data_IF_842470358914
#
_entry.id   IF_842470358914
#
_cell.length_a   1.000
_cell.length_b   1.000
_cell.length_c   1.000
_cell.angle_alpha   90.00
_cell.angle_beta   90.00
_cell.angle_gamma   90.00
#
_symmetry.space_group_name_H-M   'P 1'
#
loop_
_entity.id
_entity.type
_entity.pdbx_description
1 polymer ?
#
# COMPACT_ATOMS: atom_id res chain seq x y z
N UNK A 1 2.19 -15.33 -19.26
CA UNK A 1 1.75 -14.20 -18.37
C UNK A 1 0.48 -13.48 -19.26
N UNK A 2 -0.51 -12.99 -19.20
CA UNK A 2 -1.65 -11.97 -19.86
C UNK A 2 -0.81 -10.45 -20.07
N UNK A 3 -1.71 -9.71 -20.98
CA UNK A 3 -1.70 -8.36 -21.07
C UNK A 3 -1.70 -8.06 -19.44
N UNK A 4 -3.38 -8.42 -18.93
CA UNK A 4 -3.96 -8.09 -18.03
C UNK A 4 -3.20 -7.94 -16.83
N UNK A 5 -2.27 -9.23 -16.41
CA UNK A 5 -1.47 -9.18 -15.62
C UNK A 5 -0.17 -8.28 -15.09
N UNK A 6 0.25 -7.50 -16.66
CA UNK A 6 1.26 -6.64 -16.59
C UNK A 6 0.35 -5.31 -16.24
N UNK A 7 -0.85 -4.82 -16.81
CA UNK A 7 -1.63 -3.93 -16.45
C UNK A 7 -2.06 -3.84 -14.86
N UNK A 8 -1.96 -4.72 -14.54
CA UNK A 8 -2.26 -4.92 -13.05
C UNK A 8 -1.37 -4.77 -12.06
N UNK A 9 -0.19 -5.02 -12.56
CA UNK A 9 1.04 -5.21 -11.96
C UNK A 9 1.41 -3.25 -11.64
N UNK A 10 1.45 -2.85 -12.73
CA UNK A 10 1.73 -1.44 -13.23
C UNK A 10 0.19 -0.32 -12.37
N UNK A 11 -0.41 -1.08 -12.17
CA UNK A 11 -1.40 -0.48 -11.58
C UNK A 11 -1.85 -0.31 -10.45
N UNK A 12 -1.27 -1.19 -9.40
CA UNK A 12 -0.57 -1.65 -8.64
C UNK A 12 0.71 -1.09 -7.72
N UNK A 13 1.76 -1.07 -8.69
CA UNK A 13 2.80 -0.28 -8.46
C UNK A 13 2.49 1.05 -8.49
N UNK A 14 1.86 1.77 -9.14
CA UNK A 14 1.28 3.10 -8.93
C UNK A 14 0.34 3.56 -7.93
N UNK A 15 -0.49 2.72 -7.47
CA UNK A 15 -1.06 2.62 -6.27
C UNK A 15 -0.19 2.96 -5.19
N UNK A 16 0.89 1.90 -4.87
CA UNK A 16 1.86 1.91 -3.71
C UNK A 16 2.52 2.83 -3.79
N UNK A 17 2.82 3.85 -4.61
CA UNK A 17 3.69 4.92 -4.65
C UNK A 17 2.77 5.99 -4.27
N UNK A 18 1.85 6.25 -4.16
CA UNK A 18 0.72 7.30 -3.64
C UNK A 18 0.55 6.97 -2.79
N UNK A 19 0.32 5.44 -2.10
CA UNK A 19 0.35 4.86 -0.29
C UNK A 19 1.58 5.42 0.34
N UNK A 20 2.50 5.05 -0.19
CA UNK A 20 3.66 5.54 0.58
C UNK A 20 3.77 7.24 0.70
N UNK A 21 3.71 7.52 -0.31
CA UNK A 21 3.84 9.33 -0.61
C UNK A 21 2.58 9.69 0.62
N UNK A 22 1.23 9.16 1.04
CA UNK A 22 0.17 9.71 1.72
C UNK A 22 0.56 9.42 3.28
N UNK A 23 1.18 7.94 3.41
CA UNK A 23 1.40 7.68 4.63
C UNK A 23 2.90 8.46 4.97
N UNK A 24 3.43 9.02 4.60
CA UNK A 24 5.13 9.56 4.84
C UNK A 24 4.29 10.87 5.46
N UNK A 25 3.16 11.52 4.61
CA UNK A 25 2.73 12.72 4.44
C UNK A 25 1.92 12.60 5.97
N UNK A 26 0.94 12.29 5.92
CA UNK A 26 0.02 12.11 7.54
C UNK A 26 0.69 11.80 8.40
N UNK A 27 1.92 10.60 8.40
CA UNK A 27 2.51 10.52 9.74
C UNK A 27 4.31 11.38 9.73
N UNK A 28 4.25 12.22 8.65
CA UNK A 28 5.79 13.36 8.64
C UNK A 28 6.84 11.89 8.93
N UNK A 29 6.84 10.79 8.36
CA UNK A 29 8.07 9.55 8.04
C UNK A 29 8.69 10.20 6.71
N UNK A 30 10.08 9.73 6.43
CA UNK A 30 10.61 9.83 5.30
C UNK A 30 10.26 8.67 4.23
N UNK A 31 10.09 9.13 3.36
CA UNK A 31 10.04 8.19 2.26
C UNK A 31 10.70 6.74 2.40
N UNK A 32 11.87 6.96 2.65
CA UNK A 32 12.27 5.49 2.69
C UNK A 32 11.53 4.91 3.88
N UNK A 33 11.31 5.26 4.93
CA UNK A 33 10.75 4.87 6.03
C UNK A 33 9.46 3.94 6.51
N UNK A 34 8.53 5.14 4.96
CA UNK A 34 7.10 4.70 4.95
C UNK A 34 7.00 3.30 3.32
N UNK A 35 8.15 3.64 2.80
CA UNK A 35 8.63 2.42 1.91
C UNK A 35 8.22 0.83 2.47
N UNK A 36 9.56 1.33 3.56
CA UNK A 36 9.33 -0.20 4.25
C UNK A 36 8.30 -0.60 5.17
N UNK A 37 7.70 0.74 5.69
CA UNK A 37 6.69 -0.04 6.42
C UNK A 37 5.58 -0.67 5.60
N UNK A 38 5.26 -0.06 4.10
CA UNK A 38 4.12 -0.61 3.07
C UNK A 38 4.94 -2.11 2.72
N UNK A 39 6.01 -2.75 2.00
CA UNK A 39 6.75 -4.08 1.73
C UNK A 39 6.81 -4.72 2.84
N UNK A 40 6.41 -4.93 4.14
CA UNK A 40 6.49 -4.98 5.26
C UNK A 40 5.30 -5.35 6.27
N UNK A 41 4.09 -4.54 5.41
CA UNK A 41 2.63 -4.77 5.82
C UNK A 41 2.00 -5.90 5.56
N UNK A 42 1.55 -7.29 6.74
CA UNK A 42 0.60 -8.05 6.77
C UNK A 42 -0.54 -7.46 5.54
N UNK A 43 -1.00 -6.37 5.03
CA UNK A 43 -1.94 -5.86 4.21
C UNK A 43 -1.45 -6.37 2.96
N UNK A 44 -0.29 -5.96 2.51
CA UNK A 44 -0.16 -6.13 1.19
C UNK A 44 -0.29 -7.30 0.51
N UNK A 45 -0.25 -8.25 0.49
CA UNK A 45 -1.02 -9.61 0.16
C UNK A 45 -1.95 -9.66 -0.58
N UNK A 46 -2.89 -8.92 0.74
CA UNK A 46 -4.19 -8.76 0.54
C UNK A 46 -4.78 -7.83 -0.77
N UNK A 47 -3.71 -6.79 -0.54
CA UNK A 47 -4.15 -5.76 -1.63
C UNK A 47 -3.94 -5.95 -3.44
N UNK A 48 -2.89 -6.85 -3.06
CA UNK A 48 -2.30 -7.57 -4.52
C UNK A 48 -2.97 -8.94 -4.61
N UNK A 49 -3.53 -9.33 -4.01
CA UNK A 49 -4.71 -10.44 -4.51
C UNK A 49 -5.96 -9.88 -4.48
N UNK A 50 -6.17 -8.61 -4.64
CA UNK A 50 -7.54 -8.24 -4.78
C UNK A 50 -8.71 -8.23 -3.45
N UNK A 51 -8.22 -8.63 -2.50
CA UNK A 51 -9.02 -8.89 -1.72
C UNK A 51 -10.15 -8.07 -0.87
N UNK A 52 -11.58 -8.41 -0.94
CA UNK A 52 -12.41 -7.36 -0.64
C UNK A 52 -12.05 -5.92 -1.17
N UNK A 53 -11.95 -6.14 -2.56
CA UNK A 53 -11.25 -4.42 -3.51
C UNK A 53 -10.65 -3.59 -3.08
N UNK A 54 -9.60 -4.27 -1.70
CA UNK A 54 -8.33 -3.51 -1.29
C UNK A 54 -8.08 -2.62 -2.05
N UNK A 55 -7.68 -2.95 -3.36
CA UNK A 55 -6.74 -2.06 -4.48
C UNK A 55 -7.34 -1.01 -4.99
N UNK A 56 -9.01 -0.94 -4.53
CA UNK A 56 -9.90 -0.06 -5.00
C UNK A 56 -10.16 1.34 -3.96
N UNK A 57 -9.51 0.71 -3.06
CA UNK A 57 -9.89 1.97 -2.09
C UNK A 57 -8.67 2.91 -1.94
N UNK A 58 -8.95 4.27 -1.52
CA UNK A 58 -8.46 5.40 -1.41
C UNK A 58 -7.14 5.44 -0.98
N UNK A 59 -6.11 6.15 -1.87
CA UNK A 59 -4.72 5.85 -0.94
C UNK A 59 -4.54 6.19 0.34
N UNK A 60 -5.34 7.42 0.86
CA UNK A 60 -5.39 7.94 2.28
C UNK A 60 -5.74 6.69 3.52
N UNK A 61 -6.94 5.99 2.81
CA UNK A 61 -7.79 5.01 3.66
C UNK A 61 -6.36 3.94 3.61
N UNK A 62 -5.95 3.54 2.77
CA UNK A 62 -5.06 1.88 2.79
C UNK A 62 -3.84 2.26 3.76
N UNK A 63 -2.79 3.90 3.56
CA UNK A 63 -2.07 4.29 3.74
C UNK A 63 -2.82 4.29 5.65
N UNK A 64 -3.55 4.92 6.44
CA UNK A 64 -3.66 4.75 7.51
C UNK A 64 -4.35 3.17 8.33
N UNK A 65 -4.38 1.86 7.04
CA UNK A 65 -4.42 1.15 7.48
C UNK A 65 -3.72 0.20 7.84
N UNK A 66 -2.68 0.29 6.78
CA UNK A 66 -0.79 0.34 6.68
C UNK A 66 -0.38 0.59 8.23
N UNK A 67 -0.78 1.73 8.45
CA UNK A 67 0.00 2.31 9.49
C UNK A 67 -0.71 1.90 10.63
N UNK A 68 -1.96 1.42 10.61
CA UNK A 68 -2.35 1.01 12.19
C UNK A 68 -1.64 -0.18 12.39
N UNK A 69 -1.92 -1.07 11.13
CA UNK A 69 -1.62 -2.43 11.60
C UNK A 69 0.06 -2.41 11.95
N UNK A 70 0.90 -1.59 11.61
CA UNK A 70 2.47 -1.29 11.53
C UNK A 70 1.90 -0.95 12.93
N UNK A 71 1.64 -0.27 13.64
CA UNK A 71 1.49 0.53 14.96
C UNK A 71 1.10 -0.88 15.98
N UNK A 72 0.43 -1.16 15.87
CA UNK A 72 -0.45 -2.53 16.31
C UNK A 72 0.32 -3.48 16.81
N UNK A 73 1.41 -4.02 15.78
CA UNK A 73 2.41 -5.05 15.57
C UNK A 73 3.37 -4.86 16.68
N UNK A 74 3.67 -3.44 17.04
CA UNK A 74 4.70 -3.18 18.29
C UNK A 74 4.67 -3.27 19.26
#
# INVERSE_FOLDING_TARGET
MTKQDEAYHSILEAKYARIIAAMAEMHGLSYEKSMDILYHSPLLPLIEDGVADLHCRSDRYLAEEIWLAYTEAE
#
